data_IF_351833049245
#
_entry.id   IF_351833049245
#
_cell.length_a   1.000
_cell.length_b   1.000
_cell.length_c   1.000
_cell.angle_alpha   90.00
_cell.angle_beta   90.00
_cell.angle_gamma   90.00
#
_symmetry.space_group_name_H-M   'P 1'
#
loop_
_entity.id
_entity.type
_entity.pdbx_description
1 polymer ?
#
# COMPACT_ATOMS: atom_id res chain seq x y z
N UNK A 1 -5.58 -6.37 -31.28
CA UNK A 1 -4.47 -7.06 -30.02
C UNK A 1 -3.59 -5.87 -29.33
N UNK A 2 -3.19 -6.08 -28.36
CA UNK A 2 -1.95 -4.97 -27.44
C UNK A 2 -0.75 -5.23 -27.98
N UNK A 3 0.29 -4.71 -28.39
CA UNK A 3 1.51 -4.04 -28.89
C UNK A 3 2.35 -4.94 -27.69
N UNK A 4 2.81 -5.74 -27.67
CA UNK A 4 4.08 -6.58 -27.57
C UNK A 4 5.27 -5.97 -27.65
N UNK A 5 5.95 -5.13 -26.00
CA UNK A 5 7.68 -4.59 -26.07
C UNK A 5 8.27 -5.69 -25.80
N UNK A 6 9.54 -5.34 -25.79
CA UNK A 6 10.28 -6.17 -25.45
C UNK A 6 11.50 -4.90 -24.42
N UNK A 7 11.81 -5.39 -23.28
CA UNK A 7 12.61 -4.58 -22.08
C UNK A 7 13.59 -5.63 -21.14
N UNK A 8 14.05 -5.15 -20.92
CA UNK A 8 15.75 -6.06 -19.90
C UNK A 8 15.12 -4.90 -18.64
N UNK A 9 15.44 -6.41 -17.44
CA UNK A 9 15.20 -6.12 -15.98
C UNK A 9 15.81 -6.88 -15.59
N UNK A 10 17.09 -6.22 -15.05
CA UNK A 10 18.19 -6.63 -14.11
C UNK A 10 19.18 -7.19 -15.18
N UNK A 11 19.28 -7.00 -16.43
CA UNK A 11 19.87 -7.35 -17.53
C UNK A 11 18.80 -8.61 -18.22
N UNK A 12 18.01 -9.22 -17.94
CA UNK A 12 17.16 -10.36 -18.53
C UNK A 12 16.04 -9.54 -19.29
N UNK A 13 15.92 -10.16 -20.16
CA UNK A 13 15.20 -10.08 -21.76
C UNK A 13 13.65 -10.34 -21.12
N UNK A 14 12.43 -9.71 -21.27
CA UNK A 14 11.35 -9.85 -20.60
C UNK A 14 10.68 -9.26 -21.86
N UNK A 15 9.18 -9.74 -21.74
CA UNK A 15 8.33 -9.27 -22.98
C UNK A 15 7.30 -8.95 -22.08
N UNK A 16 6.51 -7.78 -22.13
CA UNK A 16 5.21 -7.14 -21.72
C UNK A 16 4.43 -6.64 -22.50
N UNK A 17 2.94 -6.02 -22.16
CA UNK A 17 2.05 -5.46 -22.44
C UNK A 17 2.71 -4.04 -22.91
N UNK A 18 2.22 -3.17 -23.86
CA UNK A 18 2.83 -1.64 -23.63
C UNK A 18 1.63 -0.33 -23.07
N UNK A 19 0.95 -1.62 -22.46
CA UNK A 19 0.38 -0.75 -21.08
C UNK A 19 0.64 -0.98 -20.05
N UNK A 20 1.69 -1.89 -19.73
CA UNK A 20 2.08 -2.61 -18.18
C UNK A 20 2.60 -1.79 -17.75
N UNK A 21 2.46 -1.81 -16.20
CA UNK A 21 3.48 -1.12 -15.69
C UNK A 21 5.05 -1.55 -15.43
N UNK A 22 5.80 -1.06 -15.17
CA UNK A 22 7.34 -1.88 -14.52
C UNK A 22 7.24 -2.87 -13.56
N UNK A 23 6.35 -2.26 -12.70
CA UNK A 23 5.61 -3.25 -11.81
C UNK A 23 4.83 -4.66 -11.61
N UNK A 24 4.20 -4.25 -12.93
CA UNK A 24 3.91 -5.78 -13.42
C UNK A 24 4.37 -6.52 -14.24
N UNK A 25 5.21 -6.13 -15.08
CA UNK A 25 6.30 -6.95 -16.25
C UNK A 25 7.30 -7.43 -15.02
N UNK A 26 8.18 -6.99 -14.03
CA UNK A 26 8.76 -7.22 -13.34
C UNK A 26 7.90 -8.54 -12.15
N UNK A 27 6.74 -8.26 -11.62
CA UNK A 27 6.43 -9.24 -11.28
C UNK A 27 5.97 -10.84 -11.88
N UNK A 28 5.82 -10.39 -13.35
CA UNK A 28 5.30 -11.42 -14.56
C UNK A 28 6.70 -12.19 -14.62
N UNK A 29 7.80 -11.37 -14.36
CA UNK A 29 9.25 -11.70 -14.93
C UNK A 29 9.71 -12.74 -13.27
N UNK A 30 9.11 -13.05 -12.46
CA UNK A 30 9.61 -13.07 -10.93
C UNK A 30 10.72 -12.27 -10.40
N UNK A 31 10.24 -11.00 -11.00
CA UNK A 31 11.59 -10.20 -10.13
C UNK A 31 10.45 -9.65 -9.02
N UNK A 32 10.48 -9.57 -7.68
CA UNK A 32 10.14 -8.65 -6.26
C UNK A 32 10.47 -7.38 -6.12
N UNK A 33 9.85 -6.21 -6.67
CA UNK A 33 9.74 -4.78 -6.18
C UNK A 33 8.87 -4.70 -5.18
N UNK A 34 9.35 -4.08 -3.62
CA UNK A 34 8.61 -3.98 -2.86
C UNK A 34 7.42 -2.82 -2.82
N UNK A 35 6.78 -3.06 -1.96
CA UNK A 35 5.39 -2.11 -2.45
C UNK A 35 4.41 -2.03 -1.22
N UNK A 36 4.23 -0.74 -0.86
CA UNK A 36 3.10 -0.97 0.22
C UNK A 36 1.79 -0.62 -0.07
N UNK A 37 1.34 0.33 -1.60
CA UNK A 37 0.33 1.02 -1.92
C UNK A 37 -0.13 0.12 -3.06
N UNK A 38 0.85 -0.43 -3.74
CA UNK A 38 0.42 -1.57 -4.95
C UNK A 38 -0.46 -2.73 -4.72
N UNK A 39 -1.59 -3.07 -4.89
CA UNK A 39 -2.41 -4.01 -4.40
C UNK A 39 -2.90 -4.45 -5.79
N UNK A 40 -3.22 -5.85 -6.17
CA UNK A 40 -4.04 -6.31 -7.42
C UNK A 40 -5.25 -6.38 -7.25
N UNK A 41 -5.75 -5.55 -8.56
CA UNK A 41 -7.27 -5.60 -8.63
C UNK A 41 -7.63 -4.48 -8.63
N UNK A 42 -6.47 -3.37 -8.12
CA UNK A 42 -7.13 -1.69 -8.07
C UNK A 42 -5.87 -0.74 -9.04
N UNK A 43 -6.42 0.15 -9.17
CA UNK A 43 -5.60 1.23 -9.70
C UNK A 43 -4.30 1.76 -8.87
N UNK A 44 -2.85 1.59 -9.49
CA UNK A 44 -1.99 2.52 -9.41
C UNK A 44 -1.74 3.30 -8.60
N UNK A 45 -1.40 3.51 -6.98
CA UNK A 45 -1.77 5.45 -6.55
C UNK A 45 0.01 5.81 -6.78
N UNK A 46 0.79 5.13 -6.78
CA UNK A 46 2.21 5.73 -6.54
C UNK A 46 2.73 6.17 -5.35
N UNK A 47 1.62 6.49 -4.53
CA UNK A 47 1.92 6.87 -2.88
C UNK A 47 3.07 6.56 -2.04
N UNK A 48 3.46 5.26 -1.87
CA UNK A 48 4.41 4.96 -1.27
C UNK A 48 5.93 4.95 -1.12
N UNK A 49 5.78 4.96 -2.47
CA UNK A 49 7.40 5.54 -3.03
C UNK A 49 8.79 4.21 -3.16
N UNK A 50 8.32 3.14 -2.47
CA UNK A 50 9.12 2.01 -2.00
C UNK A 50 9.34 1.66 -3.50
N UNK A 51 8.73 1.35 -4.71
CA UNK A 51 8.93 0.79 -5.96
C UNK A 51 9.51 1.80 -6.64
N UNK A 52 10.19 2.82 -6.21
CA UNK A 52 11.31 2.94 -7.11
C UNK A 52 12.58 2.03 -7.76
N UNK A 53 12.62 2.38 -9.26
CA UNK A 53 13.44 1.58 -9.90
C UNK A 53 14.68 2.46 -10.57
N UNK A 54 15.74 2.20 -10.98
CA UNK A 54 16.56 2.90 -12.22
C UNK A 54 16.30 2.27 -13.52
N UNK A 55 16.02 3.79 -14.63
CA UNK A 55 15.45 3.12 -16.07
C UNK A 55 16.83 3.94 -16.70
N UNK A 56 17.85 3.46 -17.52
CA UNK A 56 18.64 3.44 -18.45
C UNK A 56 18.18 5.25 -19.12
N UNK A 57 19.37 6.02 -19.38
CA UNK A 57 19.07 6.94 -19.72
C UNK A 57 18.05 8.28 -18.81
N UNK A 58 17.72 7.83 -17.78
CA UNK A 58 16.92 8.65 -16.77
C UNK A 58 17.29 8.85 -15.62
N UNK A 59 17.47 10.68 -15.58
CA UNK A 59 18.61 11.08 -14.64
C UNK A 59 18.17 10.80 -13.22
N UNK A 60 16.71 10.33 -12.93
CA UNK A 60 15.95 10.11 -11.70
C UNK A 60 15.31 8.85 -11.95
N UNK A 61 14.97 8.53 -10.38
CA UNK A 61 14.04 7.26 -10.13
C UNK A 61 12.86 7.16 -10.48
N UNK A 62 12.54 6.41 -10.70
CA UNK A 62 10.89 5.90 -11.31
C UNK A 62 10.00 5.24 -10.32
N UNK A 63 8.83 5.36 -9.72
CA UNK A 63 8.24 4.82 -9.45
C UNK A 63 7.33 3.38 -10.24
N UNK A 64 8.16 1.84 -9.96
CA UNK A 64 7.78 1.18 -11.29
C UNK A 64 5.89 0.62 -11.17
N UNK A 65 5.54 1.33 -10.30
CA UNK A 65 3.86 1.16 -10.12
C UNK A 65 3.02 2.15 -11.42
N UNK A 66 3.64 3.18 -11.47
CA UNK A 66 3.16 4.18 -12.33
C UNK A 66 3.85 4.12 -13.81
N UNK A 67 4.92 3.85 -14.01
CA UNK A 67 5.54 3.99 -14.89
C UNK A 67 5.51 2.91 -16.23
N UNK A 68 4.71 3.11 -17.34
CA UNK A 68 4.88 2.51 -18.08
C UNK A 68 5.60 1.67 -18.85
N UNK A 69 5.95 0.48 -19.12
CA UNK A 69 6.89 -0.05 -20.25
C UNK A 69 6.94 0.24 -21.46
N UNK A 70 8.38 0.90 -22.00
CA UNK A 70 8.94 1.34 -23.79
C UNK A 70 9.39 0.33 -24.02
N UNK A 71 9.17 -0.23 -25.60
CA UNK A 71 10.58 -1.09 -25.93
C UNK A 71 11.51 -0.75 -26.06
N UNK A 72 12.37 -1.11 -25.75
CA UNK A 72 13.85 -1.19 -25.46
C UNK A 72 14.27 -0.34 -24.23
N UNK A 73 13.75 -0.59 -23.49
CA UNK A 73 13.66 0.29 -21.48
C UNK A 73 14.23 -0.89 -21.18
N UNK A 74 15.82 -0.34 -20.09
CA UNK A 74 16.54 -1.88 -19.49
C UNK A 74 16.56 -0.65 -18.70
N UNK A 75 15.45 -1.16 -17.26
CA UNK A 75 15.65 -1.20 -15.67
C UNK A 75 16.42 -2.49 -14.66
N UNK A 76 16.70 -1.74 -13.71
CA UNK A 76 17.35 -2.06 -12.47
C UNK A 76 16.21 -1.59 -11.49
N UNK A 77 15.89 -2.75 -10.83
CA UNK A 77 15.27 -3.21 -9.96
C UNK A 77 15.90 -3.21 -8.15
N UNK A 78 17.29 -3.56 -8.33
CA UNK A 78 18.22 -3.89 -7.19
C UNK A 78 19.38 -3.78 -7.65
N UNK A 79 19.79 -2.29 -6.48
CA UNK A 79 21.03 -1.83 -6.61
C UNK A 79 21.53 -0.99 -5.07
N UNK A 80 22.50 -0.95 -4.67
CA UNK A 80 22.71 -0.07 -3.12
C UNK A 80 22.36 1.28 -2.88
N UNK A 81 22.32 1.93 -4.12
CA UNK A 81 21.28 3.40 -4.19
C UNK A 81 19.90 3.07 -4.05
N UNK A 82 19.04 2.12 -4.51
CA UNK A 82 17.51 1.57 -4.65
C UNK A 82 17.54 1.32 -2.92
N UNK A 83 18.44 0.08 -2.21
CA UNK A 83 18.31 -0.10 -1.16
C UNK A 83 18.58 1.03 -0.09
N UNK A 84 18.90 1.93 -0.60
CA UNK A 84 19.18 3.23 0.59
C UNK A 84 17.95 4.34 0.53
N UNK A 85 17.46 3.99 -0.67
CA UNK A 85 16.33 5.05 -0.66
C UNK A 85 14.78 4.18 -0.29
N UNK A 86 14.69 2.64 -0.15
CA UNK A 86 14.21 2.22 0.30
C UNK A 86 13.63 2.18 1.85
N UNK A 87 15.23 2.17 2.68
CA UNK A 87 15.50 2.27 4.06
C UNK A 87 14.80 3.31 4.53
N UNK A 88 15.41 4.47 3.58
CA UNK A 88 15.41 6.41 3.95
C UNK A 88 13.47 6.43 3.75
N UNK A 89 12.67 5.51 3.02
CA UNK A 89 11.30 5.96 2.74
C UNK A 89 10.75 4.84 3.87
N UNK A 90 11.28 3.68 4.66
CA UNK A 90 10.37 3.31 5.79
C UNK A 90 10.50 3.47 7.03
N UNK A 91 12.20 4.23 6.90
CA UNK A 91 12.06 5.10 7.97
C UNK A 91 11.06 6.35 8.39
N UNK A 92 11.36 6.89 7.14
CA UNK A 92 10.14 8.79 6.73
C UNK A 92 8.65 7.88 7.86
N UNK A 93 8.18 6.50 6.63
CA UNK A 93 6.70 6.25 6.92
C UNK A 93 6.88 5.58 8.82
N UNK A 94 7.87 5.21 8.98
CA UNK A 94 7.83 5.15 10.34
C UNK A 94 8.03 6.47 11.34
N UNK A 95 8.48 7.35 11.20
CA UNK A 95 8.79 8.57 12.09
C UNK A 95 7.41 9.37 11.89
N UNK A 96 6.86 9.26 11.06
CA UNK A 96 5.43 9.93 10.79
C UNK A 96 4.79 10.08 11.71
N UNK A 97 4.03 8.82 11.73
CA UNK A 97 2.92 8.07 13.18
C UNK A 97 3.47 7.51 13.94
N UNK A 98 2.70 6.47 15.27
CA UNK A 98 2.95 5.75 15.89
C UNK A 98 2.89 4.48 15.89
N UNK A 99 4.22 3.86 15.49
CA UNK A 99 4.30 2.81 15.25
C UNK A 99 4.93 1.98 16.02
N UNK A 100 4.38 1.45 16.81
CA UNK A 100 4.56 0.53 18.34
C UNK A 100 4.12 -0.92 18.26
N UNK A 101 5.05 -1.45 17.54
CA UNK A 101 4.63 -2.89 16.77
C UNK A 101 3.99 -4.02 18.12
N UNK A 102 5.04 -4.05 19.48
CA UNK A 102 4.75 -4.78 20.24
C UNK A 102 3.37 -4.65 20.76
N UNK A 103 2.19 -3.39 20.60
CA UNK A 103 1.19 -3.48 21.09
C UNK A 103 0.19 -3.32 19.81
N UNK A 104 0.57 -3.62 18.61
CA UNK A 104 -0.30 -3.62 17.22
C UNK A 104 -0.93 -4.86 17.25
N UNK A 105 -2.11 -4.67 16.70
CA UNK A 105 -2.77 -5.93 16.54
C UNK A 105 -2.52 -6.56 14.86
N UNK A 106 -1.90 -5.80 14.09
CA UNK A 106 -1.42 -6.13 12.93
C UNK A 106 0.32 -6.82 13.24
N UNK A 107 0.65 -6.65 14.07
CA UNK A 107 1.85 -7.45 14.59
C UNK A 107 2.06 -8.74 13.84
N UNK A 108 3.42 -9.26 12.97
CA UNK A 108 3.84 -10.50 12.57
C UNK A 108 2.75 -10.13 10.93
N UNK A 109 1.99 -10.05 11.09
CA UNK A 109 0.70 -9.34 9.91
C UNK A 109 1.13 -8.19 9.12
N UNK A 110 1.97 -7.31 9.40
CA UNK A 110 1.91 -5.34 9.01
C UNK A 110 2.93 -5.91 7.59
N UNK A 111 2.73 -5.56 6.91
CA UNK A 111 3.46 -5.17 5.60
C UNK A 111 4.79 -4.23 5.70
N UNK A 112 4.40 -3.40 6.46
CA UNK A 112 5.28 -2.13 6.60
C UNK A 112 6.72 -2.80 7.82
N UNK A 113 5.88 -3.49 8.69
CA UNK A 113 6.77 -4.20 9.36
C UNK A 113 7.82 -5.40 9.18
N UNK A 114 7.17 -6.03 7.93
CA UNK A 114 8.03 -6.81 7.03
C UNK A 114 8.63 -6.92 6.60
N UNK A 115 9.02 -5.68 5.40
CA UNK A 115 9.34 -4.10 4.86
C UNK A 115 10.90 -3.70 5.83
N UNK A 116 10.40 -3.30 6.87
CA UNK A 116 11.54 -2.86 7.70
C UNK A 116 12.15 -3.95 8.06
N UNK A 117 12.06 -5.27 8.19
CA UNK A 117 12.92 -5.87 8.94
C UNK A 117 13.49 -6.78 7.48
N UNK A 118 12.99 -6.93 6.40
CA UNK A 118 13.93 -7.07 5.42
C UNK A 118 14.93 -6.57 4.55
N UNK A 119 14.49 -5.03 4.72
CA UNK A 119 15.09 -4.10 4.48
C UNK A 119 16.87 -3.79 5.43
N UNK A 120 16.90 -4.46 6.68
CA UNK A 120 17.35 -4.24 7.80
C UNK A 120 17.34 -2.93 8.58
N UNK A 121 16.17 -2.05 8.95
CA UNK A 121 16.07 -0.88 9.38
C UNK A 121 15.84 -1.08 10.99
N UNK A 122 16.85 -1.36 11.96
CA UNK A 122 16.93 -1.29 12.90
C UNK A 122 16.92 -0.42 13.95
N UNK A 123 16.84 0.93 13.46
CA UNK A 123 16.41 2.46 14.15
C UNK A 123 16.06 3.34 13.16
N UNK A 124 15.88 4.48 13.52
CA UNK A 124 14.88 5.20 12.77
C UNK A 124 15.84 6.68 13.01
N UNK A 125 16.59 6.82 12.20
CA UNK A 125 17.27 8.75 12.11
C UNK A 125 17.00 9.37 12.24
N UNK A 126 15.24 10.00 11.74
CA UNK A 126 14.64 10.87 11.66
C UNK A 126 13.52 11.05 12.96
N UNK A 127 13.77 12.37 13.67
CA UNK A 127 12.67 12.32 14.78
C UNK A 127 11.47 12.17 14.73
N UNK A 128 10.73 11.08 15.46
CA UNK A 128 9.27 11.10 15.49
C UNK A 128 8.24 12.24 15.87
N UNK A 129 7.26 11.90 14.84
CA UNK A 129 6.92 13.31 15.09
C UNK A 129 5.51 13.01 16.01
N UNK A 130 4.82 12.03 16.77
CA UNK A 130 4.44 11.15 17.60
C UNK A 130 3.00 12.30 18.08
N UNK A 131 2.08 12.52 16.68
CA UNK A 131 1.04 13.21 16.21
C UNK A 131 0.05 12.40 17.22
N UNK A 132 -1.17 13.10 18.12
CA UNK A 132 -2.67 12.89 18.50
C UNK A 132 -3.35 12.51 17.63
N UNK A 133 -3.72 11.55 17.25
CA UNK A 133 -4.63 11.93 16.03
C UNK A 133 -5.90 10.65 16.95
N UNK A 134 -7.18 11.21 16.46
CA UNK A 134 -8.22 10.80 16.69
C UNK A 134 -8.09 9.42 15.97
N UNK A 135 -8.14 7.97 17.08
CA UNK A 135 -9.08 6.78 16.76
C UNK A 135 -10.62 6.68 16.50
N UNK A 136 -10.94 6.17 15.41
CA UNK A 136 -12.41 5.97 15.50
C UNK A 136 -12.69 4.62 15.35
N UNK A 137 -13.68 4.44 16.65
CA UNK A 137 -14.72 3.22 17.25
C UNK A 137 -15.72 3.31 16.86
N UNK A 138 -16.29 4.75 16.04
CA UNK A 138 -17.80 4.53 16.07
C UNK A 138 -18.64 3.26 15.28
N UNK A 139 -18.20 2.60 14.42
CA UNK A 139 -18.86 1.52 13.21
C UNK A 139 -18.42 0.75 14.22
N UNK A 140 -19.93 -0.32 14.28
CA UNK A 140 -19.91 -1.44 14.77
C UNK A 140 -18.88 -2.74 15.11
N UNK A 141 -18.34 -3.00 13.59
CA UNK A 141 -16.87 -3.98 13.96
C UNK A 141 -15.46 -3.75 13.72
N UNK A 142 -15.41 -2.64 13.19
CA UNK A 142 -14.12 -2.46 12.98
C UNK A 142 -13.60 -0.89 13.53
N UNK A 143 -12.07 -0.78 13.27
CA UNK A 143 -11.58 0.50 13.94
C UNK A 143 -10.86 1.13 13.06
N UNK A 144 -10.59 2.44 13.12
CA UNK A 144 -9.74 2.91 12.38
C UNK A 144 -8.51 4.05 13.15
N UNK A 145 -7.65 3.51 13.32
CA UNK A 145 -6.75 4.69 14.03
C UNK A 145 -5.28 4.78 12.87
N UNK A 146 -5.48 6.26 13.13
CA UNK A 146 -5.28 7.21 12.29
C UNK A 146 -3.28 7.32 12.60
N UNK A 147 -3.22 7.11 13.80
CA UNK A 147 -1.94 6.56 14.64
C UNK A 147 -1.05 5.82 13.84
N UNK A 148 -1.78 4.86 12.84
CA UNK A 148 -1.12 3.92 12.20
C UNK A 148 -0.90 4.07 10.70
N UNK A 149 -1.54 4.91 10.13
CA UNK A 149 -2.02 5.13 8.69
C UNK A 149 -0.79 5.46 8.07
N UNK A 150 -0.25 4.93 7.08
CA UNK A 150 0.47 5.41 5.85
C UNK A 150 0.48 6.20 4.89
N UNK A 151 -0.89 6.76 5.06
CA UNK A 151 -2.02 7.48 3.65
C UNK A 151 -1.49 6.68 2.56
N UNK A 152 -1.32 5.14 2.25
CA UNK A 152 -1.43 4.50 0.92
C UNK A 152 -2.63 4.31 0.27
N UNK A 153 -3.61 5.19 0.42
CA UNK A 153 -4.96 4.99 -0.08
C UNK A 153 -5.39 3.68 -0.91
N UNK A 154 -5.28 2.56 0.08
CA UNK A 154 -5.74 1.34 -0.45
C UNK A 154 -6.94 1.52 0.03
N UNK A 155 -7.19 1.57 1.08
CA UNK A 155 -9.04 1.85 2.16
C UNK A 155 -9.80 2.41 0.75
N UNK A 156 -9.60 3.78 0.42
CA UNK A 156 -10.00 4.19 -0.75
C UNK A 156 -10.18 3.53 -2.36
N UNK A 157 -8.73 3.25 -3.02
CA UNK A 157 -9.16 2.46 -4.08
C UNK A 157 -10.32 1.17 -3.88
N UNK A 158 -9.87 0.49 -3.07
CA UNK A 158 -10.47 -0.63 -2.19
C UNK A 158 -12.09 -0.81 -2.39
N UNK A 159 -12.37 0.95 -1.72
CA UNK A 159 -13.73 0.68 -1.29
C UNK A 159 -14.57 1.63 -2.56
N UNK A 160 -13.95 2.55 -3.51
CA UNK A 160 -13.94 2.52 -4.91
C UNK A 160 -14.53 1.54 -5.94
N UNK A 161 -13.70 1.25 -6.40
CA UNK A 161 -13.28 0.19 -7.26
C UNK A 161 -13.56 -1.24 -7.15
N UNK A 162 -14.10 -1.60 -5.96
CA UNK A 162 -14.00 -3.06 -5.73
C UNK A 162 -15.27 -3.40 -4.95
N UNK A 163 -15.67 -2.32 -4.72
CA UNK A 163 -17.00 -2.57 -3.82
C UNK A 163 -17.91 -1.34 -4.29
N UNK A 164 -17.52 -0.45 -4.92
CA UNK A 164 -18.42 0.84 -5.26
C UNK A 164 -19.12 1.43 -4.42
N UNK A 165 -18.92 1.55 -2.90
CA UNK A 165 -18.89 2.32 -1.64
C UNK A 165 -19.03 3.87 -1.60
N UNK A 166 -17.76 3.52 -2.00
CA UNK A 166 -16.82 5.21 -2.37
C UNK A 166 -16.81 6.01 -0.93
N UNK A 167 -16.92 4.98 0.47
CA UNK A 167 -16.92 5.46 1.84
C UNK A 167 -16.06 6.41 2.01
N UNK A 168 -14.72 6.04 1.41
CA UNK A 168 -13.54 6.73 2.28
C UNK A 168 -12.81 7.91 1.05
N UNK A 169 -12.09 9.18 1.73
CA UNK A 169 -11.71 10.18 0.89
C UNK A 169 -10.14 10.54 1.60
N UNK A 170 -9.58 11.21 0.76
CA UNK A 170 -7.98 12.01 1.94
C UNK A 170 -8.26 12.99 1.92
N UNK A 171 -8.74 13.77 3.14
CA UNK A 171 -8.95 14.93 3.96
C UNK A 171 -7.31 15.73 4.05
N UNK A 172 -7.68 16.75 4.11
CA UNK A 172 -6.55 18.42 4.32
C UNK A 172 -5.38 17.48 3.25
N UNK A 173 -4.39 18.41 3.64
CA UNK A 173 -3.12 17.96 2.93
C UNK A 173 -1.98 18.28 3.23
N UNK A 174 -0.84 17.62 3.03
CA UNK A 174 0.44 17.42 3.59
C UNK A 174 1.06 16.81 4.95
N UNK A 175 1.36 17.28 6.04
CA UNK A 175 1.34 16.79 7.13
C UNK A 175 0.04 16.39 8.25
N UNK A 176 -0.74 16.98 7.69
CA UNK A 176 -2.51 17.12 8.53
C UNK A 176 -2.94 15.81 7.45
N UNK A 177 -2.84 15.34 6.50
CA UNK A 177 -3.47 14.63 5.28
C UNK A 177 -3.71 13.33 6.48
N UNK A 178 -5.02 12.94 6.29
CA UNK A 178 -5.51 11.72 7.16
C UNK A 178 -7.09 11.17 5.86
N UNK A 179 -7.24 9.94 6.07
CA UNK A 179 -8.52 9.48 5.78
C UNK A 179 -9.77 9.73 6.25
N UNK A 180 -10.99 10.10 5.38
CA UNK A 180 -12.43 10.89 5.80
C UNK A 180 -13.20 9.77 5.53
N UNK A 181 -13.94 9.28 6.31
CA UNK A 181 -15.18 8.43 6.38
C UNK A 181 -16.32 9.58 5.46
N UNK A 182 -16.98 9.48 4.88
CA UNK A 182 -18.30 10.26 3.91
C UNK A 182 -18.31 11.53 4.51
N UNK A 183 -17.66 12.28 3.69
CA UNK A 183 -18.33 13.98 4.31
C UNK A 183 -17.45 13.95 5.75
N UNK A 184 -16.32 13.59 6.53
CA UNK A 184 -15.77 13.81 7.81
C UNK A 184 -16.17 12.98 8.94
N UNK A 185 -17.76 12.33 8.59
CA UNK A 185 -18.71 11.82 9.58
C UNK A 185 -17.67 10.61 10.21
N UNK A 186 -17.67 10.24 11.37
CA UNK A 186 -17.54 9.37 11.98
C UNK A 186 -17.97 8.01 11.04
N UNK A 187 -16.91 6.87 10.95
CA UNK A 187 -17.54 5.74 10.32
C UNK A 187 -18.69 4.63 10.92
N UNK A 188 -19.15 4.83 11.24
CA UNK A 188 -20.30 4.32 12.44
C UNK A 188 -21.51 4.89 11.57
N UNK A 189 -21.73 6.20 11.33
CA UNK A 189 -22.56 6.87 10.53
C UNK A 189 -22.42 7.16 8.87
N UNK A 190 -21.42 6.42 8.47
CA UNK A 190 -21.23 6.37 6.98
C UNK A 190 -22.17 5.50 6.22
N UNK A 191 -23.22 5.60 5.34
CA UNK A 191 -24.61 5.85 5.22
C UNK A 191 -24.20 4.62 3.60
N UNK A 192 -22.64 4.98 3.30
CA UNK A 192 -22.91 4.18 1.62
C UNK A 192 -22.03 3.20 2.19
N UNK A 193 -21.43 2.98 3.71
CA UNK A 193 -20.88 1.24 4.36
C UNK A 193 -21.23 0.24 3.94
N UNK A 194 -20.66 -0.52 3.37
CA UNK A 194 -21.31 -1.92 3.37
C UNK A 194 -21.17 -3.01 4.37
N UNK A 195 -19.99 -2.26 5.43
CA UNK A 195 -19.46 -3.12 6.42
C UNK A 195 -18.74 -4.41 6.14
N UNK A 196 -18.43 -4.71 4.35
CA UNK A 196 -17.43 -5.52 3.94
C UNK A 196 -16.07 -6.14 4.17
N UNK A 197 -15.40 -5.21 5.27
CA UNK A 197 -14.18 -5.04 5.21
C UNK A 197 -12.98 -5.19 4.68
N UNK A 198 -13.35 -5.51 3.62
CA UNK A 198 -12.49 -5.31 2.31
C UNK A 198 -11.23 -3.93 2.45
N UNK A 199 -11.61 -3.05 2.79
CA UNK A 199 -10.38 -1.84 3.27
C UNK A 199 -9.72 -1.87 4.28
N UNK A 200 -10.17 -3.04 5.65
CA UNK A 200 -9.61 -3.43 6.68
C UNK A 200 -8.39 -4.64 6.41
N UNK A 201 -8.74 -5.35 5.55
CA UNK A 201 -8.08 -6.66 4.81
C UNK A 201 -6.83 -5.98 3.45
N UNK A 202 -7.20 -4.74 2.85
CA UNK A 202 -6.67 -3.93 2.09
C UNK A 202 -5.28 -3.28 2.96
N UNK A 203 -5.34 -2.99 4.19
CA UNK A 203 -4.38 -2.07 4.76
C UNK A 203 -3.59 -3.12 5.28
N UNK A 204 -2.21 -1.85 4.48
CA UNK A 204 -1.15 -2.88 4.85
C UNK A 204 -0.08 -2.06 6.22
N UNK A 205 -0.62 -2.09 7.29
CA UNK A 205 -0.59 -1.56 8.75
C UNK A 205 -2.06 -1.82 9.41
N UNK A 206 -1.36 -1.73 10.61
CA UNK A 206 -2.63 -2.06 11.76
C UNK A 206 -3.43 -0.70 12.22
N UNK A 207 -3.99 0.10 10.88
CA UNK A 207 -4.44 1.15 10.99
C UNK A 207 -5.91 0.86 11.02
N UNK A 208 -6.33 -0.10 9.91
CA UNK A 208 -7.90 -0.81 9.77
C UNK A 208 -7.50 -1.95 10.33
N UNK A 209 -8.75 -2.05 11.23
CA UNK A 209 -8.70 -3.63 12.33
C UNK A 209 -9.80 -3.91 12.49
N UNK A 210 -10.30 -5.03 12.89
CA UNK A 210 -11.54 -5.82 13.12
C UNK A 210 -11.57 -5.63 14.70
N UNK A 211 -12.58 -4.81 15.62
CA UNK A 211 -12.95 -4.83 16.97
C UNK A 211 -12.26 -6.08 17.48
N UNK A 212 -12.27 -6.16 18.77
CA UNK A 212 -11.46 -7.35 19.59
C UNK A 212 -11.32 -8.41 19.39
N UNK A 213 -10.24 -7.90 17.71
CA UNK A 213 -9.84 -9.31 17.54
C UNK A 213 -7.69 -9.11 18.45
N UNK A 214 -7.47 -10.36 18.79
CA UNK A 214 -5.99 -10.35 19.18
C UNK A 214 -4.81 -10.44 17.81
N UNK A 215 -3.55 -10.33 17.79
CA UNK A 215 -2.75 -10.99 17.00
C UNK A 215 -3.17 -11.78 16.04
N UNK A 216 -3.01 -13.07 16.70
CA UNK A 216 -3.03 -14.08 16.06
C UNK A 216 -4.83 -14.18 14.81
N UNK A 217 -5.56 -13.36 15.14
CA UNK A 217 -6.92 -12.97 14.72
C UNK A 217 -6.86 -12.60 13.93
N UNK A 218 -5.86 -11.26 13.24
CA UNK A 218 -6.08 -10.29 12.99
C UNK A 218 -4.63 -10.47 11.58
N UNK A 219 -5.01 -11.43 10.89
CA UNK A 219 -4.31 -11.96 9.35
C UNK A 219 -4.45 -11.83 8.74
N UNK A 220 -3.71 -10.60 7.95
CA UNK A 220 -3.82 -9.92 6.38
C UNK A 220 -3.77 -10.99 5.36
N UNK A 221 -4.64 -10.90 4.59
CA UNK A 221 -4.55 -12.08 3.27
C UNK A 221 -3.81 -11.07 2.40
N UNK A 222 -2.57 -11.95 1.51
CA UNK A 222 -1.61 -10.84 0.93
C UNK A 222 -2.32 -11.17 -0.88
N UNK A 223 -2.64 -12.20 -0.82
CA UNK A 223 -2.68 -12.70 -2.37
C UNK A 223 -4.04 -12.04 -3.01
N UNK A 224 -4.59 -10.80 -2.35
CA UNK A 224 -5.63 -10.14 -3.31
C UNK A 224 -6.46 -10.51 -2.22
N UNK A 225 -7.87 -8.86 -2.61
CA UNK A 225 -9.31 -9.27 -1.69
C UNK A 225 -9.94 -9.68 -2.49
N UNK A 226 -11.13 -10.49 -2.41
CA UNK A 226 -11.91 -11.75 -2.37
C UNK A 226 -12.69 -10.30 -3.55
N UNK A 227 -12.95 -10.08 -4.88
CA UNK A 227 -13.85 -9.62 -5.69
C UNK A 227 -15.02 -9.66 -5.44
N UNK A 228 -16.50 -8.79 -5.01
CA UNK A 228 -17.92 -9.20 -4.96
C UNK A 228 -18.21 -10.20 -6.36
N UNK A 229 -18.62 -11.08 -5.91
CA UNK A 229 -19.43 -11.81 -6.42
C UNK A 229 -21.01 -12.00 -6.31
N UNK A 230 -21.61 -11.42 -7.43
CA UNK A 230 -23.00 -11.70 -7.06
C UNK A 230 -23.41 -12.68 -6.90
N UNK A 231 -23.99 -13.31 -6.04
CA UNK A 231 -25.09 -14.54 -6.06
C UNK A 231 -24.00 -15.47 -5.14
N UNK A 232 -23.06 -15.62 -4.23
CA UNK A 232 -22.78 -16.21 -3.56
C UNK A 232 -23.27 -16.81 -2.34
N UNK A 233 -23.91 -17.63 -2.02
CA UNK A 233 -24.57 -18.01 -0.48
C UNK A 233 -23.58 -18.31 0.53
N UNK A 234 -24.12 -17.89 1.94
CA UNK A 234 -23.18 -17.66 3.27
C UNK A 234 -22.71 -18.87 3.47
#
# INVERSE_FOLDING_TARGET
MPRKVSLRIDGELTSAQEHQSILEAARAAGKQIPTLCALKGVSNAGACRLCLVEVAGVNRLLPACTTPVQDGMAVTTTNQKLQAHRRITIELLLSERNHVCSVCVSNGHCELQGLAQSLGVNAVRYPYRYPRLKVDTSHDRFVLDHNRCILCTRCVRVCAELEGAHVWDTARRGITAHIASELQRPWGEARTCTSCGKCVQACPTGALAEKGWGVEEMVKRRDGIPQYRPGGER
#
